data_IF_426244961235
#
_entry.id   IF_426244961235
#
_cell.length_a   1.000
_cell.length_b   1.000
_cell.length_c   1.000
_cell.angle_alpha   90.00
_cell.angle_beta   90.00
_cell.angle_gamma   90.00
#
_symmetry.space_group_name_H-M   'P 1'
#
loop_
_entity.id
_entity.type
_entity.pdbx_description
1 polymer ?
#
# COMPACT_ATOMS: atom_id res chain seq x y z
N UNK A 1 -5.43 10.13 14.34
CA UNK A 1 -6.21 10.07 13.17
C UNK A 1 -6.43 11.38 12.80
N UNK A 2 -6.15 11.85 12.02
CA UNK A 2 -6.23 13.30 11.22
C UNK A 2 -7.70 13.77 11.06
N UNK A 3 -8.55 13.02 10.26
CA UNK A 3 -9.53 13.31 9.00
C UNK A 3 -10.68 12.18 9.46
N UNK A 4 -11.29 11.93 10.77
CA UNK A 4 -12.03 10.81 10.46
C UNK A 4 -13.71 11.01 9.57
N UNK A 5 -13.71 12.03 8.82
CA UNK A 5 -14.79 12.18 8.11
C UNK A 5 -14.36 12.02 6.41
N UNK A 6 -13.37 11.78 6.12
CA UNK A 6 -12.86 10.97 5.05
C UNK A 6 -13.34 9.27 5.05
N UNK A 7 -14.12 9.44 4.14
CA UNK A 7 -14.14 7.36 3.74
C UNK A 7 -13.12 7.25 2.60
N UNK A 8 -12.37 6.20 3.25
CA UNK A 8 -11.38 5.12 2.32
C UNK A 8 -12.20 4.08 1.59
N UNK A 9 -11.73 4.09 0.46
CA UNK A 9 -11.78 2.93 -0.78
C UNK A 9 -10.91 2.17 -0.89
N UNK A 10 -10.74 1.04 -0.92
CA UNK A 10 -9.74 0.16 -1.39
C UNK A 10 -9.84 -0.93 -1.94
N UNK A 11 -9.42 -1.77 -2.74
CA UNK A 11 -9.68 -3.01 -2.95
C UNK A 11 -9.82 -3.90 -2.55
N UNK A 12 -8.64 -4.06 -1.59
CA UNK A 12 -8.14 -5.00 -0.73
C UNK A 12 -7.63 -4.17 0.74
N UNK A 13 -8.22 -5.02 1.78
CA UNK A 13 -7.18 -4.50 3.25
C UNK A 13 -6.19 -5.92 3.42
N UNK A 14 -4.54 -5.90 3.23
CA UNK A 14 -3.57 -6.37 3.64
C UNK A 14 -3.47 -6.63 5.62
N UNK A 15 -2.62 -7.57 5.95
CA UNK A 15 -2.72 -8.32 7.27
C UNK A 15 -1.75 -6.92 7.72
N UNK A 16 -0.61 -6.92 7.33
CA UNK A 16 0.31 -5.70 7.68
C UNK A 16 1.58 -5.14 7.11
N UNK A 17 2.54 -4.43 7.65
CA UNK A 17 3.18 -3.93 6.99
C UNK A 17 4.84 -4.95 7.42
N UNK A 18 5.75 -5.34 6.60
CA UNK A 18 7.07 -5.83 7.23
C UNK A 18 7.74 -4.09 7.88
N UNK A 19 9.21 -4.30 8.24
CA UNK A 19 10.36 -3.48 8.70
C UNK A 19 10.76 -2.33 8.17
N UNK A 20 10.54 -2.16 6.64
CA UNK A 20 11.12 -1.14 5.74
C UNK A 20 9.78 -0.57 4.93
N UNK A 21 8.35 -0.88 5.36
CA UNK A 21 7.15 0.16 4.84
C UNK A 21 6.45 -0.93 3.75
N UNK A 22 6.71 -1.95 3.59
CA UNK A 22 5.92 -3.08 2.49
C UNK A 22 4.68 -3.68 2.87
N UNK A 23 3.39 -3.20 2.56
CA UNK A 23 2.10 -3.97 2.65
C UNK A 23 2.68 -5.39 2.25
N UNK A 24 2.13 -6.51 3.07
CA UNK A 24 2.08 -7.78 2.94
C UNK A 24 0.88 -8.31 3.03
N UNK A 25 0.17 -9.33 2.18
CA UNK A 25 1.93 -9.82 0.81
C UNK A 25 1.85 -8.34 -0.09
N UNK A 26 0.79 -7.71 -0.31
CA UNK A 26 1.14 -6.44 -0.71
C UNK A 26 1.11 -6.99 -2.56
N UNK A 27 2.19 -5.80 -3.17
CA UNK A 27 2.25 -6.15 -4.63
C UNK A 27 3.62 -5.85 -5.07
N UNK A 28 4.57 -5.16 -3.68
CA UNK A 28 6.16 -4.53 -3.33
C UNK A 28 5.79 -3.33 -4.14
N UNK A 29 6.80 -2.70 -5.16
CA UNK A 29 6.96 -1.39 -5.27
C UNK A 29 6.03 -1.47 -6.08
N UNK A 30 5.02 -0.52 -6.15
CA UNK A 30 3.46 -0.06 -7.54
C UNK A 30 4.58 0.47 -8.76
N UNK A 31 5.52 1.52 -8.39
CA UNK A 31 6.20 2.42 -9.73
C UNK A 31 7.16 1.86 -10.46
N UNK A 32 8.10 0.79 -9.73
CA UNK A 32 8.74 -0.45 -10.39
C UNK A 32 7.96 -1.16 -11.42
N UNK A 33 7.12 -1.75 -10.75
CA UNK A 33 5.84 -2.42 -11.63
C UNK A 33 5.23 -1.60 -12.58
N UNK A 34 5.20 -0.49 -12.47
CA UNK A 34 3.99 0.05 -13.58
C UNK A 34 5.02 0.53 -14.88
N UNK A 35 6.49 1.05 -14.40
CA UNK A 35 7.12 1.69 -15.45
C UNK A 35 8.68 1.24 -15.18
N UNK A 36 8.65 0.15 -14.88
CA UNK A 36 9.94 -0.69 -15.16
C UNK A 36 11.18 -0.08 -14.97
N UNK A 37 10.88 0.94 -13.65
CA UNK A 37 12.50 1.57 -12.93
C UNK A 37 12.93 0.58 -11.95
N UNK A 38 14.12 1.65 -12.19
CA UNK A 38 15.21 0.87 -10.66
C UNK A 38 16.03 2.07 -10.36
#
# INVERSE_FOLDING_TARGET
ESHPEVTVFAAALDRQLNDVGYILPGLGDAGDRLFGTR
#
